data_IF_648630686141
#
_entry.id   IF_648630686141
#
_cell.length_a   1.000
_cell.length_b   1.000
_cell.length_c   1.000
_cell.angle_alpha   90.00
_cell.angle_beta   90.00
_cell.angle_gamma   90.00
#
_symmetry.space_group_name_H-M   'P 1'
#
loop_
_entity.id
_entity.type
_entity.pdbx_description
1 polymer ?
#
# COMPACT_ATOMS: atom_id res chain seq x y z
N UNK A 1 -18.20 8.64 -34.17
CA UNK A 1 -19.22 7.22 -32.98
C UNK A 1 -17.46 6.51 -33.41
N UNK A 2 -16.82 6.33 -34.63
CA UNK A 2 -15.37 5.36 -35.06
C UNK A 2 -14.48 5.35 -34.14
N UNK A 3 -14.13 6.58 -34.09
CA UNK A 3 -12.99 6.95 -33.06
C UNK A 3 -13.02 6.37 -31.83
N UNK A 4 -14.37 5.77 -31.14
CA UNK A 4 -14.50 5.04 -29.81
C UNK A 4 -13.88 3.75 -29.58
N UNK A 5 -13.73 3.25 -31.08
CA UNK A 5 -13.28 1.56 -31.62
C UNK A 5 -11.65 1.86 -31.21
N UNK A 6 -10.77 3.03 -31.23
CA UNK A 6 -9.25 2.86 -31.09
C UNK A 6 -8.98 3.40 -30.02
N UNK A 7 -10.49 3.18 -29.22
CA UNK A 7 -10.04 3.96 -27.38
C UNK A 7 -8.94 3.36 -27.02
N UNK A 8 -7.94 3.77 -25.94
CA UNK A 8 -6.56 3.09 -25.50
C UNK A 8 -6.75 3.24 -24.59
N UNK A 9 -6.52 2.39 -22.98
CA UNK A 9 -6.46 3.67 -21.95
C UNK A 9 -4.85 4.16 -21.49
N UNK A 10 -5.07 4.81 -20.58
CA UNK A 10 -3.97 5.79 -20.43
C UNK A 10 -3.35 5.37 -19.22
N UNK A 11 -3.88 4.29 -18.09
CA UNK A 11 -3.48 3.49 -17.14
C UNK A 11 -2.84 4.64 -15.98
N UNK A 12 -2.99 6.08 -15.79
CA UNK A 12 -2.23 6.63 -15.12
C UNK A 12 -0.94 8.02 -15.46
N UNK A 13 -0.65 7.41 -16.93
CA UNK A 13 0.07 8.84 -17.47
C UNK A 13 -0.19 9.46 -18.48
N UNK A 14 0.60 10.54 -18.32
CA UNK A 14 0.20 12.01 -18.35
C UNK A 14 0.18 11.77 -20.21
N UNK A 15 0.32 10.71 -20.62
CA UNK A 15 0.47 10.87 -22.29
C UNK A 15 -0.72 11.47 -23.28
N UNK A 16 -0.60 11.41 -24.57
CA UNK A 16 -1.60 12.09 -25.06
C UNK A 16 -1.71 10.86 -25.86
N UNK A 17 -1.47 9.49 -25.82
CA UNK A 17 -1.72 8.33 -26.70
C UNK A 17 -2.09 7.39 -25.50
N UNK A 18 -2.83 6.57 -25.79
CA UNK A 18 -3.12 5.16 -24.66
C UNK A 18 -2.05 4.17 -24.40
N UNK A 19 -2.01 3.35 -23.85
CA UNK A 19 -1.46 2.37 -24.21
C UNK A 19 -1.79 0.82 -25.08
N UNK A 20 -1.20 0.29 -25.30
CA UNK A 20 -1.55 -0.88 -26.52
C UNK A 20 -1.47 -2.52 -25.10
N UNK A 21 -2.07 -3.52 -25.90
CA UNK A 21 -2.44 -4.47 -24.59
C UNK A 21 -1.04 -4.95 -24.12
N UNK A 22 0.40 -4.99 -25.48
CA UNK A 22 1.62 -5.15 -25.19
C UNK A 22 2.45 -4.22 -23.90
N UNK A 23 1.75 -3.14 -24.51
CA UNK A 23 2.56 -2.09 -23.12
C UNK A 23 2.38 -2.18 -21.87
N UNK A 24 1.07 -2.54 -22.04
CA UNK A 24 -0.03 -2.70 -20.78
C UNK A 24 0.57 -3.74 -19.90
N UNK A 25 0.92 -5.19 -20.89
CA UNK A 25 1.48 -6.34 -20.02
C UNK A 25 2.83 -6.14 -19.47
N UNK A 26 4.14 -5.51 -20.35
CA UNK A 26 4.77 -5.18 -19.91
C UNK A 26 5.07 -4.32 -18.44
N UNK A 27 3.92 -3.46 -18.35
CA UNK A 27 3.88 -2.67 -17.43
C UNK A 27 3.35 -3.14 -16.05
N UNK A 28 2.71 -4.11 -16.51
CA UNK A 28 1.71 -4.38 -15.19
C UNK A 28 2.50 -5.98 -14.67
N UNK A 29 3.21 -6.76 -16.09
CA UNK A 29 4.07 -7.63 -15.38
C UNK A 29 5.20 -7.53 -14.67
N UNK A 30 6.02 -6.35 -15.65
CA UNK A 30 7.44 -6.20 -14.62
C UNK A 30 6.54 -5.62 -12.94
N UNK A 31 5.56 -4.95 -12.38
CA UNK A 31 5.08 -5.07 -11.45
C UNK A 31 5.02 -6.74 -10.48
N UNK A 32 5.79 -6.56 -9.54
CA UNK A 32 5.70 -8.07 -9.20
C UNK A 32 4.87 -8.20 -8.44
N UNK A 33 3.81 -7.36 -7.71
CA UNK A 33 2.58 -7.81 -7.02
C UNK A 33 1.56 -7.98 -8.46
N UNK A 34 0.93 -6.90 -9.25
CA UNK A 34 0.41 -7.16 -10.34
C UNK A 34 0.21 -8.26 -10.75
N UNK A 35 1.56 -8.78 -11.44
CA UNK A 35 2.37 -10.11 -12.13
C UNK A 35 1.58 -10.90 -11.18
N UNK A 36 1.85 -11.16 -9.87
CA UNK A 36 1.86 -12.16 -8.73
C UNK A 36 0.02 -12.46 -8.43
N UNK A 37 -0.59 -11.58 -8.54
CA UNK A 37 -1.64 -11.53 -8.16
C UNK A 37 -2.61 -11.72 -10.01
N UNK A 38 -1.78 -11.32 -10.96
CA UNK A 38 -2.57 -11.49 -12.24
C UNK A 38 -3.35 -10.55 -13.29
N UNK A 39 -2.76 -9.61 -12.44
CA UNK A 39 -3.18 -8.24 -13.11
C UNK A 39 -3.12 -7.91 -14.63
N UNK A 40 -1.91 -8.59 -15.26
CA UNK A 40 -1.44 -8.08 -16.29
C UNK A 40 -1.90 -8.84 -17.47
N UNK A 41 -3.44 -9.52 -17.16
CA UNK A 41 -3.93 -10.52 -17.73
C UNK A 41 -4.78 -9.35 -19.14
N UNK A 42 -4.84 -10.14 -20.12
CA UNK A 42 -5.40 -9.32 -21.20
C UNK A 42 -7.11 -8.61 -21.20
N UNK A 43 -8.00 -9.82 -20.12
CA UNK A 43 -9.00 -9.73 -20.05
C UNK A 43 -9.21 -8.02 -18.40
N UNK A 44 -7.93 -7.74 -18.12
CA UNK A 44 -7.85 -6.46 -17.05
C UNK A 44 -7.53 -5.39 -17.80
N UNK A 45 -6.68 -5.68 -19.10
CA UNK A 45 -6.67 -4.70 -20.12
C UNK A 45 -8.06 -4.10 -21.09
N UNK A 46 -9.09 -5.62 -20.97
CA UNK A 46 -9.81 -4.99 -22.27
C UNK A 46 -11.06 -4.26 -20.91
N UNK A 47 -11.05 -4.73 -19.67
CA UNK A 47 -11.97 -4.52 -18.53
C UNK A 47 -11.77 -2.81 -18.54
N UNK A 48 -9.94 -2.11 -18.94
CA UNK A 48 -9.81 -1.01 -18.98
C UNK A 48 -11.00 -0.56 -19.67
N UNK A 49 -10.06 -1.09 -20.91
CA UNK A 49 -10.79 -0.18 -22.29
C UNK A 49 -12.42 -0.01 -22.26
N UNK A 50 -13.29 -1.38 -21.57
CA UNK A 50 -14.60 -1.24 -21.20
C UNK A 50 -15.32 -0.15 -20.40
N UNK A 51 -14.64 0.33 -19.72
CA UNK A 51 -14.86 1.06 -18.56
C UNK A 51 -15.76 0.19 -17.10
N UNK A 52 -15.61 -1.07 -17.29
CA UNK A 52 -16.38 -1.43 -16.09
C UNK A 52 -15.66 -2.98 -15.27
N UNK A 53 -16.03 -3.08 -13.86
CA UNK A 53 -15.62 -3.94 -13.05
C UNK A 53 -14.34 -3.72 -12.47
N UNK A 54 -13.70 -2.91 -12.85
CA UNK A 54 -11.69 -3.04 -12.58
C UNK A 54 -12.12 -2.28 -10.99
N UNK A 55 -12.80 -1.11 -11.10
CA UNK A 55 -12.98 -0.21 -9.75
C UNK A 55 -13.33 -1.37 -9.03
N UNK A 56 -14.17 -2.07 -8.76
CA UNK A 56 -14.31 -2.97 -8.06
C UNK A 56 -12.86 -4.32 -7.50
N UNK A 57 -12.84 -4.41 -8.39
CA UNK A 57 -11.56 -5.75 -8.36
C UNK A 57 -10.82 -4.53 -7.90
N UNK A 58 -9.24 -3.40 -7.78
CA UNK A 58 -8.94 -3.01 -7.05
C UNK A 58 -9.45 -2.41 -5.73
N UNK A 59 -10.91 -2.71 -5.49
CA UNK A 59 -11.33 -2.28 -4.12
C UNK A 59 -11.13 -3.36 -3.85
N UNK A 60 -12.16 -4.48 -4.07
CA UNK A 60 -11.35 -5.89 -3.27
C UNK A 60 -10.13 -5.90 -2.79
N UNK A 61 -8.94 -5.92 -4.14
CA UNK A 61 -7.65 -5.87 -3.31
C UNK A 61 -7.21 -5.41 -2.52
N UNK A 62 -7.57 -4.11 -2.30
CA UNK A 62 -7.24 -3.01 -1.28
C UNK A 62 -7.46 -3.82 -0.06
N UNK A 63 -8.58 -4.69 0.30
CA UNK A 63 -9.13 -4.92 1.09
C UNK A 63 -8.33 -6.28 1.97
N UNK A 64 -8.11 -6.92 0.65
CA UNK A 64 -7.33 -7.92 1.07
C UNK A 64 -5.89 -7.56 1.45
N UNK A 65 -5.57 -6.74 0.85
CA UNK A 65 -4.04 -6.43 1.06
C UNK A 65 -4.07 -5.76 3.15
N UNK A 66 -5.06 -5.10 3.32
CA UNK A 66 -5.20 -4.85 4.45
C UNK A 66 -5.53 -5.80 5.68
N UNK A 67 -6.40 -6.93 5.13
CA UNK A 67 -6.17 -8.09 5.52
C UNK A 67 -5.21 -8.66 6.07
N UNK A 68 -3.89 -8.73 4.97
CA UNK A 68 -3.10 -9.76 4.60
C UNK A 68 -2.24 -9.02 5.73
N UNK A 69 -1.75 -7.70 5.61
CA UNK A 69 -0.94 -6.68 7.20
C UNK A 69 -1.68 -7.05 7.73
N UNK A 70 -2.32 -6.95 8.80
CA UNK A 70 -3.26 -6.73 9.38
C UNK A 70 -3.16 -8.49 10.73
N UNK A 71 -3.32 -9.54 9.36
CA UNK A 71 -3.05 -11.00 9.96
C UNK A 71 -1.46 -11.07 10.40
N UNK A 72 -0.40 -10.64 9.12
CA UNK A 72 0.98 -10.77 9.55
C UNK A 72 1.83 -10.25 10.49
N UNK A 73 0.73 -9.00 10.95
CA UNK A 73 1.33 -8.09 12.73
C UNK A 73 0.73 -8.79 13.76
N UNK A 74 -0.61 -9.73 13.58
CA UNK A 74 -0.93 -10.64 14.31
C UNK A 74 -0.05 -11.65 14.84
N UNK A 75 0.09 -12.76 13.57
CA UNK A 75 0.73 -13.89 13.51
C UNK A 75 2.22 -13.74 13.69
N UNK A 76 3.10 -13.03 13.10
CA UNK A 76 4.43 -12.84 13.52
C UNK A 76 4.52 -11.69 14.34
N UNK A 77 4.15 -11.00 14.74
CA UNK A 77 4.69 -9.74 15.71
C UNK A 77 4.03 -10.41 17.14
N UNK A 78 2.99 -11.04 17.10
CA UNK A 78 2.49 -11.84 18.22
C UNK A 78 1.15 -10.92 18.75
N UNK A 79 1.55 -9.69 18.15
CA UNK A 79 -0.08 -8.76 18.43
C UNK A 79 -1.68 -8.93 18.78
N UNK A 80 -1.69 -8.34 19.31
CA UNK A 80 -3.58 -8.77 19.47
C UNK A 80 -3.96 -7.45 18.40
N UNK A 81 -5.38 -8.13 17.98
CA UNK A 81 -6.36 -7.31 17.37
C UNK A 81 -6.18 -6.00 17.79
N UNK A 82 -6.44 -5.31 18.95
CA UNK A 82 -6.22 -3.79 19.51
C UNK A 82 -4.97 -3.39 19.36
N UNK A 83 -3.73 -4.09 19.61
CA UNK A 83 -2.50 -3.58 19.01
C UNK A 83 -1.66 -3.67 17.89
N UNK A 84 -2.30 -4.43 17.04
CA UNK A 84 -2.36 -4.30 15.69
C UNK A 84 -2.85 -3.11 14.96
N UNK A 85 -3.95 -2.42 15.39
CA UNK A 85 -5.05 -1.67 15.12
C UNK A 85 -4.91 -0.48 15.80
N UNK A 86 -4.64 1.20 14.54
CA UNK A 86 -4.76 2.68 15.18
C UNK A 86 -5.59 3.37 15.22
N UNK A 87 -5.92 3.91 15.54
CA UNK A 87 -7.41 4.64 15.78
C UNK A 87 -7.22 6.01 16.31
N UNK A 88 -7.50 7.04 16.17
CA UNK A 88 -7.78 8.76 17.02
C UNK A 88 -8.80 9.53 16.55
N UNK A 89 -9.07 10.27 17.54
CA UNK A 89 -10.40 11.03 18.01
C UNK A 89 -9.97 12.13 16.98
N UNK A 90 -10.82 13.05 16.22
CA UNK A 90 -10.77 14.37 15.47
C UNK A 90 -12.06 15.06 16.37
N UNK A 91 -12.20 16.43 16.54
CA UNK A 91 -13.22 17.23 16.31
C UNK A 91 -14.03 17.42 15.48
N UNK A 92 -15.14 17.18 15.40
CA UNK A 92 -16.49 17.31 14.04
C UNK A 92 -16.88 18.50 14.26
N UNK A 93 -17.72 19.12 13.46
CA UNK A 93 -18.76 20.23 13.45
C UNK A 93 -20.07 19.42 13.98
N UNK A 94 -20.41 17.78 14.46
CA UNK A 94 -21.24 17.47 14.81
C UNK A 94 -20.79 16.91 16.05
N UNK A 95 -21.71 16.99 17.68
CA UNK A 95 -21.68 16.75 18.12
C UNK A 95 -21.01 15.55 18.86
N UNK A 96 -20.83 14.71 18.41
CA UNK A 96 -19.42 14.10 18.69
C UNK A 96 -18.15 13.76 17.71
N UNK A 97 -17.12 13.45 18.42
CA UNK A 97 -15.93 13.51 17.44
C UNK A 97 -15.89 12.11 16.69
N UNK A 98 -15.12 12.62 15.61
CA UNK A 98 -15.19 11.51 14.72
C UNK A 98 -14.04 10.40 14.95
N UNK A 99 -14.28 9.39 14.93
CA UNK A 99 -13.03 8.36 14.96
C UNK A 99 -12.20 8.20 13.23
N UNK A 100 -10.76 8.30 13.39
CA UNK A 100 -9.82 7.84 12.15
C UNK A 100 -9.48 6.93 12.55
N UNK A 101 -8.98 5.61 11.13
CA UNK A 101 -7.91 4.81 11.95
C UNK A 101 -6.90 4.46 10.72
N UNK A 102 -6.11 3.91 10.38
CA UNK A 102 -5.30 3.42 9.52
C UNK A 102 -4.51 1.90 10.14
N UNK A 103 -4.43 1.13 9.03
CA UNK A 103 -4.49 -0.10 8.79
C UNK A 103 -3.91 -1.03 9.76
N UNK A 104 -2.56 -0.57 9.91
CA UNK A 104 -1.52 -1.05 10.95
C UNK A 104 -0.90 -0.34 12.03
N UNK A 105 -0.61 -1.04 13.32
CA UNK A 105 0.06 -0.17 13.88
C UNK A 105 1.17 -1.70 14.45
N UNK A 106 2.52 -0.34 14.81
CA UNK A 106 3.60 -1.70 15.85
C UNK A 106 4.29 -0.57 16.38
N UNK A 107 3.52 -0.45 17.77
CA UNK A 107 4.43 0.06 19.02
C UNK A 107 5.40 -0.76 19.61
N UNK A 108 6.49 0.00 20.06
CA UNK A 108 7.75 -1.19 20.70
C UNK A 108 7.38 -1.61 21.94
N UNK A 109 6.98 -1.18 22.79
CA UNK A 109 6.02 -1.66 24.08
C UNK A 109 5.13 -3.03 24.29
N UNK A 110 4.57 -2.87 22.36
CA UNK A 110 3.39 -4.37 22.83
C UNK A 110 4.17 -5.33 22.08
N UNK A 111 5.95 -5.13 21.48
CA UNK A 111 6.74 -6.34 21.03
C UNK A 111 7.18 -6.88 22.61
N UNK A 112 6.54 -8.20 22.35
CA UNK A 112 7.24 -9.30 23.34
C UNK A 112 8.45 -9.68 23.16
N UNK A 113 8.90 -10.13 22.11
CA UNK A 113 10.33 -10.84 21.54
C UNK A 113 11.38 -9.34 21.27
N UNK A 114 11.96 -9.70 22.37
CA UNK A 114 13.59 -8.94 22.28
C UNK A 114 14.23 -8.79 21.51
N UNK A 115 14.49 -9.48 20.16
CA UNK A 115 15.51 -9.54 19.31
C UNK A 115 14.16 -8.92 18.31
N UNK A 116 13.08 -9.44 18.01
CA UNK A 116 12.19 -8.68 17.22
C UNK A 116 11.80 -7.11 17.52
N UNK A 117 11.81 -6.73 18.79
CA UNK A 117 12.14 -5.34 19.40
C UNK A 117 13.25 -4.61 18.46
N UNK A 118 14.47 -5.06 19.19
CA UNK A 118 15.62 -4.32 18.86
C UNK A 118 15.59 -4.07 17.25
N UNK A 119 15.62 -5.08 16.31
CA UNK A 119 15.45 -5.06 14.96
C UNK A 119 14.22 -3.79 14.60
N UNK A 120 12.90 -3.94 14.36
CA UNK A 120 12.47 -2.70 14.38
C UNK A 120 12.79 -1.40 14.78
N UNK A 121 13.34 -1.40 16.28
CA UNK A 121 13.90 0.02 16.98
C UNK A 121 14.77 0.28 15.79
N UNK A 122 15.52 -0.66 15.63
CA UNK A 122 16.83 0.05 14.69
C UNK A 122 16.36 0.32 13.41
N UNK A 123 15.53 -0.69 12.79
CA UNK A 123 14.97 0.28 10.79
C UNK A 123 14.44 1.42 11.75
N UNK A 124 13.43 1.44 12.92
CA UNK A 124 12.72 2.87 13.22
C UNK A 124 13.48 4.20 13.18
N UNK A 125 14.81 4.10 13.59
CA UNK A 125 15.89 5.14 13.43
C UNK A 125 16.49 5.16 12.51
N UNK A 126 16.74 4.16 11.02
CA UNK A 126 17.14 4.09 9.50
C UNK A 126 16.00 5.29 9.09
N UNK A 127 14.72 5.00 9.11
CA UNK A 127 13.52 5.49 8.97
C UNK A 127 13.50 6.97 9.21
N UNK A 128 13.74 7.33 10.26
CA UNK A 128 13.59 8.29 11.09
C UNK A 128 14.85 9.30 10.40
N UNK A 129 16.15 8.90 10.08
CA UNK A 129 17.21 9.62 9.41
C UNK A 129 16.76 9.74 8.15
N UNK A 130 16.27 8.56 7.54
CA UNK A 130 15.65 9.14 5.86
C UNK A 130 14.55 10.41 5.55
N UNK A 131 13.83 10.64 6.85
CA UNK A 131 12.93 11.33 6.99
C UNK A 131 13.22 12.44 7.14
N UNK A 132 14.96 12.66 7.79
CA UNK A 132 15.21 13.70 8.35
C UNK A 132 14.98 14.57 9.66
N UNK A 133 13.97 12.98 10.37
CA UNK A 133 13.56 13.64 11.93
C UNK A 133 14.09 14.29 12.56
N UNK A 134 14.02 15.34 13.54
CA UNK A 134 14.94 15.74 14.50
C UNK A 134 15.30 14.83 15.89
N UNK A 135 16.50 14.42 16.25
CA UNK A 135 16.78 13.67 17.20
C UNK A 135 15.73 13.54 18.52
N UNK A 136 15.11 14.58 18.22
CA UNK A 136 13.87 14.69 19.64
C UNK A 136 12.95 14.06 19.70
N UNK A 137 12.14 14.33 18.25
CA UNK A 137 11.22 13.09 17.90
C UNK A 137 11.36 11.83 17.70
N UNK A 138 12.99 11.33 17.62
CA UNK A 138 13.43 9.80 17.25
C UNK A 138 13.55 9.56 18.71
N UNK A 139 13.88 9.93 19.58
CA UNK A 139 13.50 9.67 20.98
C UNK A 139 12.68 9.80 21.76
N UNK A 140 12.03 10.26 21.62
CA UNK A 140 9.85 10.10 21.65
C UNK A 140 9.22 9.00 21.30
N UNK A 141 9.75 8.61 19.82
CA UNK A 141 9.02 7.60 19.00
C UNK A 141 8.62 6.04 19.61
N UNK A 142 7.34 6.19 19.64
CA UNK A 142 6.84 4.91 20.16
C UNK A 142 6.40 3.82 19.25
N UNK A 143 6.93 3.92 17.91
CA UNK A 143 6.43 3.07 17.05
C UNK A 143 6.12 4.15 15.24
N UNK A 144 5.20 2.83 14.55
CA UNK A 144 4.95 3.06 13.39
C UNK A 144 3.19 3.23 13.59
N UNK A 145 2.88 3.35 12.41
CA UNK A 145 1.78 3.14 12.09
C UNK A 145 1.48 3.47 10.77
N UNK A 146 1.01 1.95 10.00
CA UNK A 146 0.61 1.69 8.68
C UNK A 146 -0.88 2.06 7.97
N UNK A 147 -0.59 2.44 6.64
CA UNK A 147 -1.49 2.83 5.90
C UNK A 147 -1.45 1.55 4.75
N UNK A 148 -2.64 0.77 3.99
CA UNK A 148 -1.75 -0.53 3.28
C UNK A 148 -2.57 0.05 1.78
N UNK A 149 -1.94 -0.25 1.16
CA UNK A 149 -2.20 0.22 -0.49
C UNK A 149 -2.25 -1.14 -1.48
N UNK A 150 -2.44 -1.53 -2.42
CA UNK A 150 -2.50 -2.35 -3.05
C UNK A 150 -1.44 -1.39 -4.60
N UNK A 151 -2.02 -0.24 -4.48
CA UNK A 151 -1.45 0.51 -5.38
C UNK A 151 -2.41 1.80 -5.05
N UNK A 152 -1.05 3.29 -5.61
CA UNK A 152 -2.42 4.90 -5.65
C UNK A 152 -1.82 5.28 -7.01
N UNK A 153 -3.07 5.41 -7.65
CA UNK A 153 -3.32 5.89 -8.65
C UNK A 153 -4.42 7.52 -9.25
N UNK A 154 -4.76 7.27 -7.60
CA UNK A 154 -5.74 8.39 -7.46
C UNK A 154 -5.35 9.93 -7.22
N UNK A 155 -5.80 11.11 -8.15
CA UNK A 155 -5.47 12.10 -8.19
C UNK A 155 -6.17 13.10 -7.52
N UNK A 156 -7.11 12.65 -6.80
CA UNK A 156 -8.16 13.41 -5.97
C UNK A 156 -7.64 14.12 -4.78
N UNK A 157 -7.39 15.33 -4.73
CA UNK A 157 -6.91 16.18 -3.72
C UNK A 157 -7.61 15.98 -2.73
N UNK A 158 -8.82 15.68 -2.37
CA UNK A 158 -9.72 14.87 -1.00
C UNK A 158 -8.99 14.27 -0.36
N UNK A 159 -8.64 13.32 -1.14
CA UNK A 159 -7.72 12.12 -0.77
C UNK A 159 -6.45 12.10 -0.35
N UNK A 160 -5.87 12.80 -0.71
CA UNK A 160 -4.41 13.12 -0.47
C UNK A 160 -4.36 14.09 0.60
N UNK A 161 -5.19 15.07 0.46
CA UNK A 161 -5.24 15.91 1.76
C UNK A 161 -5.63 15.39 3.28
N UNK A 162 -6.23 14.28 3.38
CA UNK A 162 -6.92 13.45 4.51
C UNK A 162 -5.47 12.43 4.67
N UNK A 163 -5.04 11.90 3.31
CA UNK A 163 -4.23 11.26 3.79
C UNK A 163 -2.52 11.99 4.44
N UNK A 164 -2.44 13.32 3.88
CA UNK A 164 -1.48 13.55 4.51
C UNK A 164 -1.71 14.29 6.41
N UNK A 165 -3.28 14.33 6.35
CA UNK A 165 -3.76 14.72 7.69
C UNK A 165 -3.50 13.87 8.58
N UNK A 166 -3.69 12.08 8.24
CA UNK A 166 -3.41 11.08 9.08
C UNK A 166 -2.38 11.01 9.49
N UNK A 167 -0.77 11.23 8.26
CA UNK A 167 0.33 11.38 8.62
C UNK A 167 1.03 12.49 10.02
N UNK A 168 0.16 13.94 9.68
CA UNK A 168 0.28 14.60 10.82
C UNK A 168 -0.27 13.98 12.15
N UNK A 169 -1.40 13.72 12.00
CA UNK A 169 -1.91 13.11 13.55
C UNK A 169 -1.10 11.64 13.94
N UNK A 170 -0.41 10.94 13.06
CA UNK A 170 -0.05 9.72 13.54
C UNK A 170 2.04 10.56 14.58
N UNK A 171 2.21 11.82 13.35
CA UNK A 171 3.53 12.61 14.17
C UNK A 171 2.87 12.73 15.75
N UNK A 172 1.53 13.80 15.49
CA UNK A 172 1.44 13.98 17.09
C UNK A 172 0.82 13.38 18.47
N UNK A 173 0.82 11.96 17.82
CA UNK A 173 0.92 10.54 18.37
C UNK A 173 2.23 10.04 18.57
N UNK A 174 3.26 10.40 18.86
CA UNK A 174 4.30 10.09 18.66
C UNK A 174 4.90 8.78 17.82
N UNK A 175 4.16 8.19 16.62
CA UNK A 175 4.33 7.63 15.51
C UNK A 175 4.87 8.00 14.52
N UNK A 176 5.83 6.98 13.53
CA UNK A 176 6.24 7.27 12.21
C UNK A 176 5.17 6.65 11.36
N UNK A 177 4.51 8.01 10.19
CA UNK A 177 3.36 7.55 9.78
C UNK A 177 3.98 6.35 8.41
N UNK A 178 3.59 5.65 8.10
CA UNK A 178 4.51 4.59 6.73
C UNK A 178 3.11 4.13 5.96
N UNK A 179 3.72 4.43 4.25
CA UNK A 179 2.42 3.88 3.41
C UNK A 179 3.07 2.72 3.28
N UNK A 180 2.72 1.59 3.24
CA UNK A 180 3.05 -0.01 2.25
C UNK A 180 2.22 0.10 1.44
N UNK A 181 2.89 0.33 -0.32
CA UNK A 181 2.38 -0.38 -1.39
C UNK A 181 2.92 -1.70 -2.07
N UNK A 182 1.61 -2.38 -1.73
CA UNK A 182 2.36 -3.39 -2.58
C UNK A 182 2.58 -4.01 -4.01
N UNK A 183 2.31 -2.73 -4.79
CA UNK A 183 2.79 -2.65 -6.02
C UNK A 183 3.57 -1.94 -6.32
N UNK A 184 4.41 -1.21 -7.57
CA UNK A 184 5.22 -0.32 -7.87
C UNK A 184 4.36 1.18 -8.16
N UNK A 185 2.80 0.76 -8.29
CA UNK A 185 1.99 1.67 -9.07
C UNK A 185 1.77 3.10 -7.95
N UNK A 186 2.72 4.36 -8.17
CA UNK A 186 2.23 5.12 -7.32
C UNK A 186 2.23 6.54 -8.62
N UNK A 187 1.58 7.52 -8.57
CA UNK A 187 1.53 9.08 -9.15
C UNK A 187 3.23 9.16 -8.77
N UNK A 188 3.90 9.78 -9.69
CA UNK A 188 5.34 10.99 -9.25
C UNK A 188 4.74 11.62 -8.03
N UNK A 189 3.67 12.89 -8.65
CA UNK A 189 3.46 13.82 -7.84
C UNK A 189 2.64 13.47 -6.91
N UNK A 190 2.19 12.84 -6.41
CA UNK A 190 1.54 11.85 -5.49
C UNK A 190 3.00 11.60 -4.53
N UNK A 191 3.69 10.70 -4.79
CA UNK A 191 4.93 10.33 -4.44
C UNK A 191 5.42 11.11 -3.37
N UNK A 192 6.09 12.37 -4.22
CA UNK A 192 6.95 13.28 -4.09
C UNK A 192 6.18 14.23 -3.32
N UNK A 193 4.64 14.36 -3.19
CA UNK A 193 4.41 15.15 -2.17
C UNK A 193 4.23 14.67 -0.73
N UNK A 194 3.71 12.94 -0.76
CA UNK A 194 3.95 12.11 0.61
C UNK A 194 5.55 12.50 1.01
N UNK A 195 6.45 11.77 0.56
CA UNK A 195 7.72 12.10 0.78
C UNK A 195 7.69 13.42 1.13
N UNK A 196 7.46 14.57 0.66
CA UNK A 196 7.28 15.95 1.26
C UNK A 196 6.67 16.48 2.60
N UNK A 197 5.88 15.83 2.77
CA UNK A 197 5.11 15.65 4.35
C UNK A 197 5.88 14.26 5.60
N UNK A 198 6.94 14.23 5.09
CA UNK A 198 7.82 12.86 5.75
C UNK A 198 6.55 11.65 6.24
N UNK A 199 6.26 11.17 4.96
CA UNK A 199 6.22 10.16 5.16
C UNK A 199 6.55 8.90 4.40
N UNK A 200 7.06 8.25 5.01
CA UNK A 200 7.69 7.08 4.92
C UNK A 200 6.81 6.21 3.40
N UNK A 201 7.35 6.10 2.47
CA UNK A 201 6.73 5.73 1.69
C UNK A 201 7.56 3.94 1.08
N UNK A 202 7.15 2.94 1.19
CA UNK A 202 7.66 1.61 1.16
C UNK A 202 6.34 1.09 -0.36
N UNK A 203 7.95 0.44 -1.18
CA UNK A 203 7.37 0.65 -2.81
C UNK A 203 7.23 -1.05 -3.12
N UNK A 204 6.22 -1.40 -3.68
CA UNK A 204 6.39 -2.69 -4.03
C UNK A 204 7.69 -3.56 -5.24
N UNK A 205 8.83 -2.94 -4.51
CA UNK A 205 9.91 -3.52 -5.25
C UNK A 205 10.38 -4.70 -4.46
N UNK A 206 11.05 -5.93 -4.68
CA UNK A 206 11.83 -7.23 -4.38
C UNK A 206 12.75 -7.05 -3.92
N UNK A 207 13.53 -5.56 -4.05
CA UNK A 207 15.21 -5.16 -3.70
C UNK A 207 15.27 -4.08 -3.63
N UNK A 208 15.93 -3.63 -3.22
CA UNK A 208 16.73 -2.09 -2.53
C UNK A 208 16.39 -2.14 -0.80
N UNK A 209 15.95 -0.95 -0.19
CA UNK A 209 16.50 -1.01 1.51
C UNK A 209 15.38 -0.99 2.18
N UNK A 210 15.00 -1.93 2.93
CA UNK A 210 14.15 -2.00 4.14
C UNK A 210 13.02 -0.37 4.17
N UNK A 211 13.79 0.53 3.92
CA UNK A 211 13.13 1.60 4.07
C UNK A 211 12.46 2.84 2.65
N UNK A 212 12.91 1.09 1.65
CA UNK A 212 12.24 2.00 0.08
C UNK A 212 11.46 1.12 -0.15
N UNK A 213 11.38 -0.78 0.15
CA UNK A 213 10.51 -1.52 -0.09
C UNK A 213 9.53 -2.07 0.69
N UNK A 214 8.78 -2.39 0.50
CA UNK A 214 7.50 -3.01 1.22
C UNK A 214 7.83 -4.54 1.18
N UNK A 215 8.67 -5.04 0.37
CA UNK A 215 8.72 -6.99 0.13
C UNK A 215 10.16 -7.13 1.43
N UNK A 216 11.17 -5.94 1.02
CA UNK A 216 12.40 -5.77 2.19
C UNK A 216 12.21 -5.75 2.98
N UNK A 217 11.23 -4.73 3.19
CA UNK A 217 10.60 -4.48 5.04
C UNK A 217 10.15 -5.43 5.82
N UNK A 218 8.88 -5.90 5.05
CA UNK A 218 8.59 -7.25 5.49
C UNK A 218 9.31 -8.49 5.59
N UNK A 219 9.93 -8.85 5.08
CA UNK A 219 11.49 -9.95 4.94
C UNK A 219 12.39 -9.92 6.48
N UNK A 220 12.96 -8.40 5.97
CA UNK A 220 14.19 -7.91 6.51
C UNK A 220 13.79 -7.70 8.38
N UNK A 221 12.53 -6.59 8.19
CA UNK A 221 12.52 -6.22 9.37
C UNK A 221 11.21 -7.05 10.36
N UNK A 222 9.98 -7.26 9.24
CA UNK A 222 8.79 -7.65 9.95
C UNK A 222 9.27 -9.15 10.26
N UNK A 223 10.05 -10.10 9.52
CA UNK A 223 10.77 -11.15 9.41
C UNK A 223 9.49 -12.04 9.09
N UNK A 224 8.82 -11.51 7.68
CA UNK A 224 8.33 -12.59 7.23
C UNK A 224 8.36 -12.23 5.83
N UNK A 225 8.33 -13.54 4.99
CA UNK A 225 8.81 -13.28 3.90
C UNK A 225 7.18 -12.97 2.68
N UNK A 226 6.75 -12.06 2.88
CA UNK A 226 5.43 -11.46 1.98
C UNK A 226 5.42 -11.69 0.42
N UNK A 227 6.57 -11.62 -0.15
CA UNK A 227 7.21 -11.77 -1.24
C UNK A 227 7.08 -13.21 -1.94
N UNK A 228 7.07 -13.95 -1.39
CA UNK A 228 7.42 -15.87 -1.11
C UNK A 228 5.78 -16.12 -0.71
N UNK A 229 5.23 -15.14 -0.02
CA UNK A 229 4.07 -15.80 0.36
C UNK A 229 3.24 -15.57 -0.84
N UNK A 230 3.10 -14.55 -1.99
CA UNK A 230 2.48 -14.70 -3.51
C UNK A 230 2.87 -15.38 -4.06
N UNK A 231 4.32 -15.43 -4.36
CA UNK A 231 4.65 -16.29 -5.21
C UNK A 231 4.09 -18.09 -5.25
N UNK A 232 4.42 -18.37 -3.87
CA UNK A 232 3.56 -19.47 -3.50
C UNK A 232 2.36 -19.71 -4.24
N UNK A 233 1.62 -18.66 -3.89
CA UNK A 233 -0.33 -18.24 -3.93
C UNK A 233 -0.61 -18.09 -5.56
N UNK A 234 0.51 -18.00 -6.31
CA UNK A 234 0.58 -17.19 -7.45
C UNK A 234 -0.75 -18.01 -8.44
N UNK A 235 -0.05 -19.17 -8.68
CA UNK A 235 -1.20 -20.01 -9.89
C UNK A 235 -2.57 -19.78 -9.52
N UNK A 236 -3.01 -20.35 -7.63
CA UNK A 236 -4.15 -19.82 -7.55
C UNK A 236 -5.10 -18.68 -7.65
N UNK A 237 -4.43 -17.66 -7.53
CA UNK A 237 -4.44 -15.82 -7.15
C UNK A 237 -4.65 -15.46 -8.70
N UNK A 238 -3.86 -15.66 -9.67
CA UNK A 238 -3.91 -15.08 -11.22
C UNK A 238 -5.95 -16.23 -11.44
N UNK A 239 -5.71 -17.74 -11.03
CA UNK A 239 -6.92 -18.41 -11.62
C UNK A 239 -8.13 -17.89 -10.64
N UNK A 240 -8.51 -17.49 -10.12
CA UNK A 240 -9.44 -16.63 -9.36
C UNK A 240 -9.48 -14.82 -10.46
N UNK A 241 -8.29 -14.32 -10.21
CA UNK A 241 -8.89 -13.19 -11.19
C UNK A 241 -9.08 -13.29 -12.52
N UNK A 242 -8.94 -14.37 -12.92
CA UNK A 242 -9.33 -14.86 -14.42
C UNK A 242 -10.82 -15.09 -14.39
N UNK A 243 -10.90 -15.94 -13.61
CA UNK A 243 -12.34 -16.12 -13.37
C UNK A 243 -13.55 -14.85 -12.72
N UNK A 244 -13.09 -14.11 -12.46
CA UNK A 244 -13.67 -13.10 -11.84
C UNK A 244 -13.54 -11.93 -13.28
N UNK A 245 -12.46 -11.91 -13.32
CA UNK A 245 -12.41 -10.84 -14.98
C UNK A 245 -13.99 -11.57 -15.76
N UNK A 246 -13.31 -12.61 -16.24
CA UNK A 246 -14.12 -13.47 -17.63
C UNK A 246 -16.03 -13.14 -16.77
N UNK A 247 -16.13 -13.54 -15.59
CA UNK A 247 -17.33 -13.33 -15.08
C UNK A 247 -17.91 -11.59 -15.49
N UNK A 248 -17.01 -11.05 -14.94
CA UNK A 248 -17.18 -9.19 -15.50
C UNK A 248 -17.36 -8.49 -16.95
N UNK A 249 -16.88 -9.59 -17.58
CA UNK A 249 -16.43 -9.23 -18.92
C UNK A 249 -17.67 -9.79 -19.91
N UNK A 250 -18.26 -10.91 -19.47
CA UNK A 250 -19.36 -11.74 -19.94
C UNK A 250 -20.43 -11.36 -19.82
N UNK A 251 -20.53 -10.71 -18.56
CA UNK A 251 -22.22 -10.42 -18.45
C UNK A 251 -22.51 -9.69 -18.98
#
# INVERSE_FOLDING_TARGET
MRACAQYQPKFGQGGKTGMTLGQFQQMYGSDPFYNWIGLDSPLMYAAHKAAGGMTSVYRQLGIGSQWILNQILQDHLGLSKEEANWSYLVPSSKAKPRRLSLDGRIELDDLRDTNTRSRIQQWINEAADKLFLPQKTRESNKGIVIEARQGYKSKDSKRQNADISNASNAYANLYIPVLVLFSMQIDADVAQRYTQAQWLLLTGTTHGSTTDSTYVFFRDVIGYDLAAFFQRNSVRLKNEIEVILTALLTA
#
